data_IF_548411872311
#
_entry.id   IF_548411872311
#
_cell.length_a   1.000
_cell.length_b   1.000
_cell.length_c   1.000
_cell.angle_alpha   90.00
_cell.angle_beta   90.00
_cell.angle_gamma   90.00
#
_symmetry.space_group_name_H-M   'P 1'
#
loop_
_entity.id
_entity.type
_entity.pdbx_description
1 polymer ?
#
# COMPACT_ATOMS: atom_id res chain seq x y z
N UNK A 1 0.65 -3.69 -20.01
CA UNK A 1 -0.27 -2.41 -18.72
C UNK A 1 0.32 -3.05 -17.57
N UNK A 2 0.68 -2.30 -16.81
CA UNK A 2 1.33 -3.12 -15.49
C UNK A 2 -0.05 -3.24 -14.36
N UNK A 3 -0.42 -4.06 -13.58
CA UNK A 3 -1.19 -4.02 -12.71
C UNK A 3 -0.61 -3.71 -11.57
N UNK A 4 -1.80 -2.91 -10.68
CA UNK A 4 -1.16 -2.59 -9.59
C UNK A 4 -1.07 -3.76 -8.52
N UNK A 5 -0.89 -3.74 -6.88
CA UNK A 5 -0.47 -4.82 -6.13
C UNK A 5 -1.50 -4.11 -4.91
N UNK A 6 -2.83 -5.01 -4.58
CA UNK A 6 -3.02 -4.25 -3.35
C UNK A 6 -3.22 -4.46 -2.27
N UNK A 7 -2.30 -4.40 -1.18
CA UNK A 7 -2.09 -4.81 0.11
C UNK A 7 -3.62 -4.18 0.98
N UNK A 8 -4.20 -5.36 1.35
CA UNK A 8 -5.07 -5.08 1.97
C UNK A 8 -5.13 -4.38 3.19
N UNK A 9 -6.23 -3.70 4.09
CA UNK A 9 -5.74 -3.90 5.53
C UNK A 9 -6.23 -4.23 6.07
N UNK A 10 -6.67 -6.04 5.73
CA UNK A 10 -7.13 -7.00 6.52
C UNK A 10 -6.98 -8.19 6.78
N UNK A 11 -6.27 -9.09 7.69
CA UNK A 11 -5.81 -10.01 8.10
C UNK A 11 -6.05 -11.42 6.76
N UNK A 12 -5.73 -12.47 7.09
CA UNK A 12 -5.91 -13.74 6.18
C UNK A 12 -6.91 -14.19 6.95
N UNK A 13 -7.31 -13.43 8.25
CA UNK A 13 -8.27 -14.30 8.85
C UNK A 13 -9.56 -13.61 9.15
N UNK A 14 -9.52 -12.07 8.16
CA UNK A 14 -10.62 -11.20 8.11
C UNK A 14 -10.80 -9.91 8.98
N UNK A 15 -9.61 -9.64 9.80
CA UNK A 15 -9.67 -8.83 11.37
C UNK A 15 -8.84 -8.06 10.42
N UNK A 16 -9.52 -6.33 10.82
CA UNK A 16 -8.93 -5.02 10.25
C UNK A 16 -8.06 -5.19 10.72
N UNK A 17 -6.73 -5.02 10.37
CA UNK A 17 -5.51 -4.16 10.53
C UNK A 17 -5.57 -3.09 11.51
N UNK A 18 -4.69 -2.53 12.35
CA UNK A 18 -4.71 -1.31 12.99
C UNK A 18 -3.29 -1.52 12.87
N UNK A 19 -2.68 0.17 13.59
CA UNK A 19 -3.41 1.08 13.12
C UNK A 19 -4.17 1.42 12.02
N UNK A 20 -5.20 2.57 12.04
CA UNK A 20 -6.04 2.29 10.50
C UNK A 20 -5.22 3.49 9.51
N UNK A 21 -4.28 4.17 9.94
CA UNK A 21 -2.98 5.17 8.85
C UNK A 21 -2.09 4.32 8.52
N UNK A 22 -2.10 3.03 9.17
CA UNK A 22 -0.88 2.48 8.45
C UNK A 22 -0.58 2.80 6.87
N UNK A 23 -2.01 2.37 6.37
CA UNK A 23 -1.44 3.28 4.31
C UNK A 23 -1.13 4.38 4.21
N UNK A 24 -1.71 5.44 5.10
CA UNK A 24 -0.91 6.71 4.85
C UNK A 24 0.17 6.71 5.26
N UNK A 25 0.67 6.15 6.69
CA UNK A 25 2.49 5.89 6.74
C UNK A 25 2.78 5.76 5.91
N UNK A 26 2.65 4.16 5.50
CA UNK A 26 3.70 3.41 4.49
C UNK A 26 3.80 4.23 3.31
N UNK A 27 2.73 4.88 2.57
CA UNK A 27 3.20 5.68 1.32
C UNK A 27 3.52 6.86 1.75
N UNK A 28 3.53 7.62 3.12
CA UNK A 28 4.64 8.55 2.92
C UNK A 28 5.69 8.48 2.20
N UNK A 29 6.07 6.79 2.27
CA UNK A 29 7.77 7.41 2.16
C UNK A 29 8.00 7.58 0.80
N UNK A 30 7.03 7.69 -0.05
CA UNK A 30 7.55 8.20 -1.40
C UNK A 30 6.39 9.42 -1.81
N UNK A 31 6.22 10.42 -0.60
CA UNK A 31 4.85 11.02 -0.67
C UNK A 31 5.61 12.60 -0.46
N UNK A 32 5.34 13.91 -1.63
CA UNK A 32 5.83 14.82 -1.82
C UNK A 32 5.06 15.54 -1.22
N UNK A 33 5.54 16.93 -0.40
CA UNK A 33 4.85 18.01 0.31
C UNK A 33 5.11 19.09 -0.28
N UNK A 34 3.52 19.43 -0.41
CA UNK A 34 3.73 21.34 -1.27
C UNK A 34 2.76 21.79 -0.90
N UNK A 35 2.57 23.10 -0.58
CA UNK A 35 1.68 24.33 -0.82
C UNK A 35 0.92 23.35 0.68
N UNK A 36 1.26 22.65 1.69
CA UNK A 36 0.92 22.19 2.99
C UNK A 36 -0.41 21.11 2.89
N UNK A 37 -0.27 20.60 1.65
CA UNK A 37 -0.51 19.50 0.91
C UNK A 37 0.22 18.43 1.08
N UNK A 38 -0.38 16.76 0.77
CA UNK A 38 0.71 16.25 0.55
C UNK A 38 0.06 15.47 -0.64
N UNK A 39 1.30 14.55 -1.46
CA UNK A 39 0.38 14.02 -2.94
C UNK A 39 1.64 12.68 -2.95
N UNK A 40 0.96 11.79 -2.86
CA UNK A 40 1.63 10.30 -3.06
C UNK A 40 1.44 10.37 -4.07
N UNK A 41 2.96 9.46 -4.30
CA UNK A 41 3.41 9.30 -5.50
C UNK A 41 2.45 7.90 -5.84
N UNK A 42 2.52 8.04 -7.36
CA UNK A 42 1.87 7.03 -8.39
C UNK A 42 2.12 5.73 -8.12
N UNK A 43 3.27 5.64 -7.46
CA UNK A 43 3.82 4.20 -6.90
C UNK A 43 3.41 3.53 -6.09
N UNK A 44 2.85 3.95 -4.90
CA UNK A 44 2.90 3.82 -3.84
C UNK A 44 1.52 4.69 -2.95
N UNK A 45 0.62 3.99 -3.21
CA UNK A 45 -0.65 5.36 -2.46
C UNK A 45 -1.51 4.60 -1.68
N UNK A 46 -2.29 5.45 -0.78
CA UNK A 46 -3.36 4.95 0.48
C UNK A 46 -4.48 4.92 -0.46
N UNK A 47 -5.40 3.91 -0.46
CA UNK A 47 -6.77 4.18 -0.74
C UNK A 47 -7.73 2.83 0.22
N UNK A 48 -9.17 3.18 -0.23
CA UNK A 48 -9.84 2.69 0.80
C UNK A 48 -11.09 2.02 -0.10
N UNK A 49 -10.98 0.23 0.86
CA UNK A 49 -11.92 -0.76 0.01
C UNK A 49 -13.09 -0.62 -0.36
N UNK A 50 -13.95 -0.85 -1.09
CA UNK A 50 -15.56 -0.72 -0.91
C UNK A 50 -16.07 -1.54 0.45
N UNK A 51 -14.93 -1.74 1.24
CA UNK A 51 -16.27 -2.99 2.38
C UNK A 51 -15.05 -1.70 3.44
N UNK A 52 -14.73 -0.54 3.34
CA UNK A 52 -14.28 0.18 3.83
C UNK A 52 -12.85 -0.11 4.90
N UNK A 53 -12.32 -0.73 4.78
CA UNK A 53 -11.07 -1.01 5.16
C UNK A 53 -9.82 -0.33 4.45
N UNK A 54 -8.98 -0.09 5.08
CA UNK A 54 -8.01 0.66 4.30
C UNK A 54 -7.08 0.19 3.08
N UNK A 55 -6.26 0.55 2.28
CA UNK A 55 -5.57 -0.28 1.72
C UNK A 55 -4.30 0.58 1.05
N UNK A 56 -3.38 -0.18 0.73
CA UNK A 56 -2.35 0.51 -0.17
C UNK A 56 -2.18 0.16 -1.60
N UNK A 57 -2.37 0.79 -2.87
CA UNK A 57 -1.79 0.34 -4.30
C UNK A 57 -0.24 0.65 -4.66
N UNK A 58 -0.01 -0.54 -4.81
CA UNK A 58 1.74 -0.53 -4.95
C UNK A 58 1.59 -0.91 -6.21
N UNK A 59 2.46 -0.16 -7.12
CA UNK A 59 2.56 -0.26 -8.65
C UNK A 59 4.27 -1.07 -8.92
N UNK A 60 3.85 -2.38 -9.21
CA UNK A 60 5.03 -3.11 -9.32
C UNK A 60 6.34 -2.31 -9.60
N UNK A 61 6.24 -0.96 -10.73
CA UNK A 61 7.76 -0.46 -11.03
C UNK A 61 8.30 -0.41 -9.73
N UNK A 62 7.99 0.22 -8.56
CA UNK A 62 8.81 0.60 -7.64
C UNK A 62 9.66 -0.50 -7.03
N UNK A 63 9.66 -1.91 -7.73
CA UNK A 63 10.40 -2.89 -7.36
C UNK A 63 11.98 -3.04 -8.62
N UNK A 64 11.26 -1.86 -9.71
CA UNK A 64 12.62 -1.52 -10.34
C UNK A 64 13.28 -0.60 -9.77
N UNK A 65 12.53 1.00 -9.32
CA UNK A 65 13.34 2.18 -9.08
C UNK A 65 13.88 2.41 -7.91
N UNK A 66 13.31 1.45 -6.84
CA UNK A 66 13.30 1.54 -5.19
C UNK A 66 13.16 -0.05 -4.47
N UNK A 67 13.60 -1.45 -5.25
CA UNK A 67 13.49 -2.39 -4.53
C UNK A 67 13.49 -2.72 -3.11
N UNK A 68 14.33 -1.95 -2.25
CA UNK A 68 14.67 -2.12 -0.67
C UNK A 68 13.29 -1.54 -0.36
N UNK A 69 12.43 -0.60 -1.11
CA UNK A 69 11.25 -0.29 -0.64
C UNK A 69 10.05 -1.37 -0.45
N UNK A 70 10.20 -1.62 -1.89
CA UNK A 70 9.52 -2.48 -2.01
C UNK A 70 9.50 -4.15 -1.19
N UNK A 71 10.62 -4.43 -1.45
CA UNK A 71 10.39 -5.62 -0.45
C UNK A 71 9.92 -5.58 0.91
N UNK A 72 11.11 -3.97 1.50
CA UNK A 72 10.43 -3.53 3.30
C UNK A 72 8.66 -3.79 3.29
N UNK A 73 7.68 -3.51 1.95
CA UNK A 73 6.71 -3.16 1.91
C UNK A 73 5.81 -4.51 1.99
N UNK A 74 6.77 -5.33 1.22
CA UNK A 74 6.33 -6.92 0.77
C UNK A 74 6.46 -7.58 2.33
N UNK A 75 7.17 -7.36 3.05
CA UNK A 75 7.56 -8.34 4.11
C UNK A 75 6.95 -7.37 4.93
N UNK A 76 6.15 -6.53 5.76
CA UNK A 76 5.78 -5.70 5.96
C UNK A 76 3.92 -6.66 6.50
N UNK A 77 4.00 -6.71 4.84
CA UNK A 77 2.44 -7.53 4.02
C UNK A 77 2.05 -8.81 4.69
N UNK A 78 3.74 -9.47 4.44
CA UNK A 78 3.87 -11.10 5.06
C UNK A 78 3.53 -11.23 6.67
N UNK A 79 4.60 -10.33 7.51
CA UNK A 79 5.06 -10.27 8.74
C UNK A 79 3.34 -9.45 9.38
N UNK A 80 2.44 -9.52 9.03
CA UNK A 80 1.56 -8.65 10.00
C UNK A 80 0.44 -9.64 8.93
N UNK A 81 0.71 -11.04 8.36
CA UNK A 81 -0.38 -11.65 7.63
C UNK A 81 -1.56 -10.74 6.79
N UNK A 82 -1.43 -9.86 6.21
CA UNK A 82 -2.25 -9.12 5.26
C UNK A 82 -2.50 -9.59 3.78
N UNK A 83 -4.25 -9.23 3.39
CA UNK A 83 -4.40 -9.95 2.05
C UNK A 83 -2.96 -9.07 1.33
N UNK A 84 -2.63 -9.72 -0.02
CA UNK A 84 -1.88 -9.23 -1.10
C UNK A 84 -2.33 -9.63 -2.38
N UNK A 85 -3.46 -8.85 -3.09
CA UNK A 85 -4.11 -9.31 -4.12
C UNK A 85 -3.50 -8.53 -5.30
N UNK A 86 -4.19 -8.66 -6.58
CA UNK A 86 -3.54 -7.97 -7.74
C UNK A 86 -5.03 -7.35 -8.43
N UNK A 87 -4.50 -5.67 -8.70
CA UNK A 87 -5.50 -5.42 -9.57
C UNK A 87 -5.94 -5.90 -10.75
N UNK A 88 -7.29 -6.28 -11.25
CA UNK A 88 -8.10 -6.91 -12.05
C UNK A 88 -8.09 -6.44 -13.39
N UNK A 89 -7.73 -6.41 -14.19
CA UNK A 89 -8.36 -5.89 -15.59
C UNK A 89 -9.63 -5.66 -15.78
#
# INVERSE_FOLDING_TARGET
>A
MSKKIIIEGVTAQGKTFRPRDWAERMSGSLASFKNSRIYYSPLLQPSVHSKGYHCVLLDPKLKESSPQLYQSIMDFAKANNLRICNEEE
#
